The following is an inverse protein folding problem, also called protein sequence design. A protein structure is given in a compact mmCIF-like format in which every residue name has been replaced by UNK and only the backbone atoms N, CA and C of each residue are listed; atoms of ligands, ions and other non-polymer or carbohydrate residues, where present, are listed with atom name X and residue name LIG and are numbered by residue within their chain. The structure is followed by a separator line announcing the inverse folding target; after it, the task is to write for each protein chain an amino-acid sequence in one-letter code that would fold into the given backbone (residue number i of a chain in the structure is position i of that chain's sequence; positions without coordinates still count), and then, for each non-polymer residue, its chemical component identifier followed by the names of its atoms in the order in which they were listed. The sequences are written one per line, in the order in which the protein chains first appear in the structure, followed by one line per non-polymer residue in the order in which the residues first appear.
data_IF_201228188440
#
_entry.id   IF_201228188440
#
_cell.length_a   1.000
_cell.length_b   1.000
_cell.length_c   1.000
_cell.angle_alpha   90.00
_cell.angle_beta   90.00
_cell.angle_gamma   90.00
#
_symmetry.space_group_name_H-M   'P 1'
#
loop_
_entity.id
_entity.type
_entity.pdbx_description
1 polymer ?
#
# COMPACT_ATOMS: atom_id res chain seq x y z
N UNK A 1 -14.57 7.43 8.89
CA UNK A 1 -15.36 7.99 9.71
C UNK A 1 -16.88 7.81 8.75
N UNK A 2 -17.32 8.91 8.18
CA UNK A 2 -18.21 9.17 7.08
C UNK A 2 -18.55 7.67 6.33
N UNK A 3 -17.71 7.13 5.35
CA UNK A 3 -17.63 5.81 5.15
C UNK A 3 -18.44 4.55 5.79
N UNK A 4 -17.55 4.46 7.09
CA UNK A 4 -18.19 3.59 8.34
C UNK A 4 -19.21 3.65 8.42
N UNK A 5 -20.28 4.91 8.76
CA UNK A 5 -21.27 5.45 9.14
C UNK A 5 -22.32 5.10 8.17
N UNK A 6 -22.11 4.82 6.55
CA UNK A 6 -22.65 4.26 5.47
C UNK A 6 -22.29 2.87 5.35
N UNK A 7 -21.91 1.91 5.76
CA UNK A 7 -21.00 0.27 5.94
C UNK A 7 -20.05 0.19 4.68
N UNK A 8 -19.46 1.19 4.35
CA UNK A 8 -18.21 1.66 3.13
C UNK A 8 -17.15 1.20 4.43
N UNK A 9 -16.08 0.37 3.32
CA UNK A 9 -15.00 0.07 3.88
C UNK A 9 -14.08 1.82 3.80
N UNK A 10 -12.70 1.11 4.21
CA UNK A 10 -11.11 2.31 4.73
C UNK A 10 -11.06 2.32 3.04
N UNK A 11 -11.06 3.56 3.26
CA UNK A 11 -10.37 3.87 1.47
C UNK A 11 -9.19 4.94 1.48
N UNK A 12 -8.48 4.50 0.63
CA UNK A 12 -7.22 4.74 0.22
C UNK A 12 -6.60 5.60 -1.05
N UNK A 13 -6.30 6.55 -1.33
CA UNK A 13 -5.09 6.98 -2.15
C UNK A 13 -4.68 6.67 -3.45
N UNK A 14 -5.49 6.25 -4.47
CA UNK A 14 -5.14 4.96 -6.18
C UNK A 14 -4.31 5.68 -6.50
N UNK A 15 -3.10 4.74 -6.48
CA UNK A 15 -1.52 5.27 -7.29
C UNK A 15 -1.97 5.36 -8.57
N UNK A 16 -2.58 4.35 -9.28
CA UNK A 16 -3.27 4.89 -10.90
C UNK A 16 -4.00 5.95 -11.16
N UNK A 17 -4.00 6.72 -10.02
CA UNK A 17 -4.87 8.06 -10.79
C UNK A 17 -3.86 9.29 -10.72
N UNK A 18 -2.85 9.02 -10.11
CA UNK A 18 -1.73 9.71 -10.67
C UNK A 18 -1.10 9.54 -11.40
N UNK A 19 -0.78 8.06 -11.72
CA UNK A 19 -0.37 7.81 -12.92
C UNK A 19 -1.15 8.38 -14.13
N UNK A 20 -2.77 8.41 -13.91
CA UNK A 20 -2.79 8.92 -15.47
C UNK A 20 -3.19 10.97 -15.41
N UNK A 21 -2.83 11.59 -14.57
CA UNK A 21 -2.47 13.04 -14.41
C UNK A 21 -1.33 12.55 -15.15
N UNK A 22 -0.55 11.99 -15.12
CA UNK A 22 0.77 12.43 -15.17
C UNK A 22 0.58 11.86 -16.87
N UNK A 23 0.04 11.54 -17.12
CA UNK A 23 0.08 10.78 -19.16
C UNK A 23 -0.71 12.07 -19.17
N UNK A 24 -2.06 12.45 -18.83
CA UNK A 24 -3.10 13.70 -19.48
C UNK A 24 -2.72 15.03 -19.11
N UNK A 25 -1.64 15.25 -17.98
CA UNK A 25 -1.12 16.94 -17.48
C UNK A 25 -2.40 17.60 -17.45
N UNK A 26 -3.35 17.19 -16.80
CA UNK A 26 -4.10 17.71 -16.52
C UNK A 26 -4.36 17.82 -14.54
N UNK A 27 -3.98 18.54 -14.12
CA UNK A 27 -3.78 18.64 -12.82
C UNK A 27 -5.42 19.56 -12.22
N UNK A 28 -6.06 19.70 -12.81
CA UNK A 28 -7.41 20.37 -12.02
C UNK A 28 -8.17 19.64 -10.98
N UNK A 29 -8.53 20.38 -9.97
CA UNK A 29 -9.60 19.34 -9.06
C UNK A 29 -11.03 19.67 -9.69
N UNK A 30 -11.25 20.51 -10.60
CA UNK A 30 -12.56 20.07 -10.90
C UNK A 30 -12.95 18.82 -11.83
N UNK A 31 -11.74 18.12 -12.47
CA UNK A 31 -11.96 16.68 -13.24
C UNK A 31 -12.02 15.69 -12.19
N UNK A 32 -11.07 15.88 -10.48
CA UNK A 32 -11.64 14.94 -9.71
C UNK A 32 -12.90 15.34 -8.66
N UNK A 33 -13.76 16.44 -8.84
CA UNK A 33 -14.85 16.35 -8.10
C UNK A 33 -16.09 15.84 -8.76
N UNK A 34 -15.98 16.28 -10.67
CA UNK A 34 -16.54 15.95 -11.57
C UNK A 34 -16.74 13.98 -11.73
N UNK A 35 -15.40 13.36 -11.56
CA UNK A 35 -15.29 12.69 -11.41
C UNK A 35 -16.29 11.43 -9.87
N UNK A 36 -16.13 12.18 -8.93
CA UNK A 36 -16.52 12.19 -7.61
C UNK A 36 -18.67 11.89 -8.01
N UNK A 37 -18.61 13.54 -8.47
CA UNK A 37 -20.03 13.37 -8.80
C UNK A 37 -20.84 12.14 -9.67
N UNK A 38 -20.19 12.32 -10.75
CA UNK A 38 -20.54 11.00 -11.81
C UNK A 38 -20.61 9.32 -11.03
N UNK A 39 -19.23 9.25 -10.36
CA UNK A 39 -19.55 7.82 -9.06
C UNK A 39 -20.60 8.00 -7.93
N UNK A 40 -21.07 9.04 -8.14
CA UNK A 40 -22.21 8.96 -6.84
C UNK A 40 -23.28 8.98 -7.59
N UNK A 41 -23.79 9.10 -8.88
CA UNK A 41 -24.53 8.98 -9.63
C UNK A 41 -25.02 7.45 -9.79
N UNK A 42 -23.56 7.12 -10.62
CA UNK A 42 -23.57 5.82 -10.61
C UNK A 42 -23.99 4.40 -9.78
N UNK A 43 -23.41 5.45 -8.16
CA UNK A 43 -24.06 4.65 -6.81
C UNK A 43 -25.14 4.01 -6.67
N UNK A 44 -25.99 5.26 -7.20
CA UNK A 44 -27.68 5.75 -7.05
C UNK A 44 -28.13 4.83 -7.86
N UNK A 45 -27.65 3.91 -8.66
CA UNK A 45 -28.22 3.62 -9.90
C UNK A 45 -28.31 1.92 -9.65
N UNK A 46 -29.51 1.52 -9.31
CA UNK A 46 -29.42 0.04 -8.52
C UNK A 46 -29.41 -0.61 -9.95
N UNK A 47 -29.74 -0.55 -11.54
CA UNK A 47 -29.09 -1.29 -12.47
C UNK A 47 -27.60 -1.49 -12.78
N UNK A 48 -26.75 -0.59 -12.15
CA UNK A 48 -25.44 -0.68 -11.93
C UNK A 48 -24.90 -1.65 -10.72
N UNK A 49 -25.29 -1.39 -10.24
CA UNK A 49 -24.97 -3.20 -8.77
C UNK A 49 -25.40 -4.34 -9.67
N UNK A 50 -26.09 -4.35 -10.48
CA UNK A 50 -26.79 -5.72 -11.17
C UNK A 50 -25.75 -6.24 -12.62
N UNK A 51 -25.01 -5.23 -13.05
CA UNK A 51 -24.22 -5.53 -14.05
C UNK A 51 -23.06 -5.74 -13.79
N UNK A 52 -22.23 -4.92 -12.63
CA UNK A 52 -21.22 -4.99 -12.01
C UNK A 52 -20.71 -6.70 -11.30
N UNK A 53 -22.38 -6.96 -10.72
CA UNK A 53 -22.56 -8.38 -9.89
C UNK A 53 -22.64 -9.64 -11.00
N UNK A 54 -22.65 -9.26 -12.47
CA UNK A 54 -23.00 -9.90 -13.99
C UNK A 54 -21.51 -10.26 -14.22
N UNK A 55 -20.24 -9.61 -13.67
CA UNK A 55 -19.22 -9.51 -14.51
C UNK A 55 -18.73 -10.78 -14.24
N UNK A 56 -18.11 -12.01 -14.78
CA UNK A 56 -17.72 -13.05 -14.61
C UNK A 56 -16.31 -12.86 -13.64
N UNK A 57 -16.03 -13.83 -12.94
CA UNK A 57 -14.85 -14.09 -12.22
C UNK A 57 -13.68 -14.01 -12.18
N UNK A 58 -13.13 -14.70 -13.55
CA UNK A 58 -11.89 -14.74 -14.32
C UNK A 58 -11.98 -13.19 -14.48
N UNK A 59 -12.76 -12.29 -15.24
CA UNK A 59 -12.63 -10.78 -15.48
C UNK A 59 -12.00 -10.12 -14.26
N UNK A 60 -12.72 -10.33 -13.26
CA UNK A 60 -12.64 -9.67 -11.61
C UNK A 60 -10.94 -10.13 -11.36
N UNK A 61 -10.67 -11.51 -11.53
CA UNK A 61 -9.27 -12.07 -10.91
C UNK A 61 -8.05 -11.32 -12.14
N UNK A 62 -8.24 -11.03 -13.43
CA UNK A 62 -7.49 -10.43 -13.47
C UNK A 62 -7.21 -9.01 -14.06
N UNK A 63 -8.46 -8.13 -12.98
CA UNK A 63 -8.72 -6.99 -13.15
C UNK A 63 -7.85 -6.31 -11.44
N UNK A 64 -7.75 -7.62 -10.51
CA UNK A 64 -7.40 -7.71 -9.31
C UNK A 64 -5.82 -8.11 -9.37
N UNK A 65 -5.66 -9.14 -10.74
CA UNK A 65 -3.97 -9.10 -11.31
C UNK A 65 -3.08 -7.88 -11.08
N UNK A 66 -3.87 -6.89 -12.02
CA UNK A 66 -3.12 -6.19 -12.64
C UNK A 66 -3.37 -4.50 -11.19
N UNK A 67 -4.39 -4.73 -10.38
CA UNK A 67 -4.06 -3.74 -9.46
C UNK A 67 -3.28 -4.56 -8.12
N UNK A 68 -3.36 -5.49 -7.76
CA UNK A 68 -2.28 -5.81 -6.84
C UNK A 68 -1.14 -5.96 -7.60
N UNK A 69 -0.45 -6.11 -8.85
CA UNK A 69 0.12 -5.75 -9.36
C UNK A 69 1.40 -4.40 -9.60
N UNK A 70 0.37 -3.70 -9.45
CA UNK A 70 0.37 -2.17 -9.42
C UNK A 70 1.10 -1.78 -8.15
N UNK A 71 0.40 -2.00 -7.36
CA UNK A 71 0.61 -1.85 -5.76
C UNK A 71 1.99 -2.60 -5.61
N UNK A 72 2.54 -3.60 -5.82
CA UNK A 72 3.75 -4.35 -5.47
C UNK A 72 4.89 -3.50 -6.23
N UNK A 73 4.32 -3.33 -7.45
CA UNK A 73 5.53 -2.29 -8.59
C UNK A 73 5.95 -0.47 -8.28
N UNK A 74 4.62 -0.30 -7.05
CA UNK A 74 4.81 0.91 -5.97
C UNK A 74 5.52 1.11 -4.82
N UNK A 75 5.31 -0.18 -4.15
CA UNK A 75 5.83 -0.99 -2.91
C UNK A 75 7.66 -1.42 -3.43
N UNK A 76 8.31 -2.03 -4.79
CA UNK A 76 9.09 -1.79 -5.23
C UNK A 76 9.79 -0.36 -5.40
N UNK A 77 8.88 0.30 -6.09
CA UNK A 77 9.45 2.01 -6.20
C UNK A 77 10.00 2.75 -5.12
N UNK A 78 8.91 2.63 -4.07
CA UNK A 78 9.39 3.10 -3.03
C UNK A 78 10.73 2.68 -2.21
N UNK A 79 10.75 1.46 -1.93
CA UNK A 79 12.40 0.86 -1.63
C UNK A 79 13.20 0.98 -2.38
N UNK A 80 13.41 1.63 -3.66
CA UNK A 80 14.69 1.54 -4.66
C UNK A 80 14.74 3.30 -4.22
N UNK A 81 13.79 3.79 -3.31
CA UNK A 81 14.46 5.37 -2.92
C UNK A 81 15.53 5.37 -1.76
N UNK A 82 15.48 4.12 -0.92
CA UNK A 82 16.80 3.93 0.28
C UNK A 82 17.69 3.80 -0.39
N UNK A 83 18.72 4.81 0.45
CA UNK A 83 20.16 4.62 0.60
C UNK A 83 20.69 3.44 0.82
N UNK A 84 20.82 2.14 0.31
CA UNK A 84 21.75 0.93 0.36
C UNK A 84 22.87 0.75 -0.02
N UNK A 85 23.63 1.96 -0.50
CA UNK A 85 25.39 2.71 -0.69
C UNK A 85 25.87 2.54 0.09
N UNK A 86 25.53 3.48 1.00
CA UNK A 86 26.06 3.74 2.53
C UNK A 86 25.85 3.50 3.53
N UNK A 87 24.45 3.00 3.30
CA UNK A 87 23.86 2.49 5.22
C UNK A 87 23.30 0.59 4.52
N UNK A 88 24.16 0.02 4.47
CA UNK A 88 24.10 -1.44 4.09
C UNK A 88 23.25 -1.95 5.58
N UNK A 89 22.44 -1.81 6.42
CA UNK A 89 21.47 -2.12 7.62
C UNK A 89 20.08 -1.64 6.73
N UNK A 90 19.96 -0.84 5.67
CA UNK A 90 18.58 -0.44 5.30
C UNK A 90 18.45 -2.43 4.32
N UNK A 91 19.59 -2.34 3.73
CA UNK A 91 19.23 -3.65 2.97
C UNK A 91 18.43 -5.23 3.75
N UNK A 92 19.30 -5.64 5.01
CA UNK A 92 18.60 -6.05 5.94
C UNK A 92 17.82 -5.69 6.55
N UNK A 93 17.24 -4.77 6.86
CA UNK A 93 15.96 -4.36 7.38
C UNK A 93 14.75 -5.21 6.60
N UNK A 94 15.17 -4.58 5.25
CA UNK A 94 14.17 -4.80 4.05
C UNK A 94 14.35 -6.10 3.87
N UNK A 95 15.13 -6.94 3.68
CA UNK A 95 15.05 -8.07 3.50
C UNK A 95 14.74 -9.23 4.42
N UNK A 96 14.46 -8.79 5.82
CA UNK A 96 14.45 -9.48 6.80
C UNK A 96 13.05 -9.68 7.28
N UNK A 97 12.18 -8.08 6.94
CA UNK A 97 11.01 -7.57 7.39
C UNK A 97 10.28 -8.56 6.28
N UNK A 98 10.59 -8.81 4.90
CA UNK A 98 9.73 -9.09 3.60
C UNK A 98 9.75 -10.83 4.24
N UNK A 99 10.95 -11.28 4.76
CA UNK A 99 10.82 -12.83 5.20
C UNK A 99 10.10 -13.39 5.81
N UNK A 100 10.03 -12.35 7.40
CA UNK A 100 8.97 -12.12 8.21
C UNK A 100 7.44 -12.38 8.15
N UNK A 101 6.99 -11.05 6.89
CA UNK A 101 5.80 -10.90 6.77
C UNK A 101 5.48 -11.54 6.08
N UNK A 102 6.24 -12.63 5.22
CA UNK A 102 5.78 -13.60 4.62
C UNK A 102 5.50 -14.84 5.27
N UNK A 103 5.61 -15.09 6.23
CA UNK A 103 5.97 -15.80 7.55
C UNK A 103 4.35 -16.72 7.39
N UNK A 104 3.00 -16.05 7.60
CA UNK A 104 1.98 -16.25 7.57
C UNK A 104 1.51 -17.10 6.74
N UNK A 105 2.10 -16.65 5.56
CA UNK A 105 1.40 -17.12 4.10
C UNK A 105 2.07 -18.29 3.58
N UNK A 106 3.33 -18.58 4.50
CA UNK A 106 4.13 -19.90 4.19
C UNK A 106 3.69 -21.12 5.15
N UNK A 107 3.32 -21.03 6.35
CA UNK A 107 3.29 -21.67 7.34
C UNK A 107 1.82 -20.90 8.07
N UNK A 108 1.19 -21.57 8.24
CA UNK A 108 -0.26 -21.07 8.56
C UNK A 108 -0.33 -21.76 10.63
N UNK A 109 1.11 -22.45 11.45
CA UNK A 109 1.17 -23.08 12.45
C UNK A 109 2.45 -22.25 12.78
N UNK A 110 2.91 -21.72 12.86
CA UNK A 110 3.98 -20.59 13.21
C UNK A 110 3.75 -20.07 14.18
N UNK A 111 2.40 -19.72 14.46
CA UNK A 111 1.97 -18.92 15.42
C UNK A 111 1.07 -19.66 16.49
N UNK A 112 1.29 -20.78 15.97
CA UNK A 112 -0.03 -21.46 16.89
C UNK A 112 0.12 -21.80 18.43
N UNK A 113 1.50 -21.54 18.87
CA UNK A 113 1.76 -21.74 20.07
C UNK A 113 1.48 -20.64 20.87
N UNK A 114 1.17 -19.55 20.43
CA UNK A 114 1.04 -18.15 20.89
C UNK A 114 -0.04 -17.66 21.59
N UNK A 115 -0.37 -16.66 22.36
CA UNK A 115 -1.84 -16.33 22.98
C UNK A 115 -2.43 -15.89 22.33
N UNK A 116 -3.66 -16.27 22.02
CA UNK A 116 -4.94 -16.35 21.19
C UNK A 116 -5.20 -14.75 20.84
N UNK A 117 -5.15 -13.62 21.71
CA UNK A 117 -4.89 -12.09 21.71
C UNK A 117 -3.95 -11.84 20.56
N UNK A 118 -3.07 -12.46 20.56
CA UNK A 118 -2.19 -11.76 19.57
C UNK A 118 -2.09 -12.79 17.82
N UNK A 119 -3.38 -13.78 17.56
CA UNK A 119 -3.46 -14.45 16.27
C UNK A 119 -3.90 -13.72 15.01
N UNK A 120 -4.75 -12.50 15.32
CA UNK A 120 -5.39 -12.20 13.96
C UNK A 120 -4.17 -11.06 13.62
N UNK A 121 -3.31 -10.18 14.54
CA UNK A 121 -2.09 -9.63 14.44
C UNK A 121 -1.02 -10.37 13.68
N UNK A 122 -0.68 -11.72 14.42
CA UNK A 122 0.26 -12.09 13.33
C UNK A 122 -0.04 -12.84 12.45
N UNK A 123 -1.39 -13.17 12.46
CA UNK A 123 -2.02 -13.67 10.51
C UNK A 123 -1.69 -12.60 9.68
N UNK A 124 -1.40 -11.27 10.32
CA UNK A 124 -1.60 -10.37 9.29
C UNK A 124 -0.02 -10.13 8.57
N UNK A 125 0.64 -10.72 7.45
CA UNK A 125 1.74 -10.60 6.90
C UNK A 125 2.18 -8.67 7.15
N UNK A 126 1.09 -7.94 6.43
CA UNK A 126 1.55 -6.80 6.11
C UNK A 126 1.82 -6.11 7.39
N UNK A 127 1.37 -6.41 8.41
CA UNK A 127 1.48 -6.00 9.53
C UNK A 127 2.65 -6.34 10.95
N UNK A 128 3.15 -7.90 10.33
CA UNK A 128 4.28 -8.53 10.46
C UNK A 128 5.56 -7.34 10.11
N UNK A 129 5.53 -7.19 8.51
CA UNK A 129 6.35 -6.83 7.73
C UNK A 129 6.88 -5.66 8.06
N UNK A 130 5.34 -4.78 8.75
CA UNK A 130 5.61 -3.01 9.09
C UNK A 130 6.39 -3.17 10.43
N UNK A 131 5.66 -4.12 11.14
CA UNK A 131 6.15 -4.30 12.36
C UNK A 131 7.95 -4.39 12.65
N UNK A 132 8.28 -5.44 11.86
CA UNK A 132 9.32 -5.59 12.05
C UNK A 132 10.62 -5.00 11.44
N UNK A 133 9.81 -4.24 10.38
CA UNK A 133 10.83 -3.19 9.73
C UNK A 133 10.67 -1.69 10.63
N UNK A 134 9.89 -1.04 11.00
CA UNK A 134 9.86 -0.27 11.98
C UNK A 134 10.92 -0.55 13.60
N UNK A 135 10.80 -1.44 14.03
CA UNK A 135 11.84 -2.57 14.68
C UNK A 135 13.26 -2.01 14.75
N UNK A 136 13.52 -2.92 13.11
CA UNK A 136 14.10 -3.15 12.76
C UNK A 136 15.64 -1.77 12.55
N UNK A 137 14.59 -1.12 11.94
CA UNK A 137 15.12 0.57 11.37
C UNK A 137 15.34 1.27 12.68
N UNK A 138 14.54 1.11 13.69
CA UNK A 138 14.94 2.20 15.07
C UNK A 138 16.11 1.49 15.25
N UNK A 139 16.48 0.41 15.73
CA UNK A 139 17.18 -0.48 16.36
C UNK A 139 18.89 -0.11 15.68
N UNK A 140 18.61 0.16 14.29
CA UNK A 140 20.13 -0.04 13.41
C UNK A 140 20.53 1.08 12.99
N UNK A 141 19.61 2.22 12.90
CA UNK A 141 19.59 3.64 12.27
C UNK A 141 19.50 4.84 13.61
N UNK A 142 18.82 3.66 14.49
CA UNK A 142 18.65 5.05 15.53
C UNK A 142 17.19 5.69 15.13
N UNK A 143 17.28 6.90 16.25
CA UNK A 143 16.29 7.93 15.86
C UNK A 143 16.69 9.09 15.36
N UNK A 144 17.80 9.25 14.37
CA UNK A 144 18.76 10.54 14.13
C UNK A 144 18.37 10.72 12.67
N UNK A 145 18.16 9.30 11.99
CA UNK A 145 18.67 9.67 10.46
C UNK A 145 17.72 10.43 9.74
N UNK A 146 17.16 11.98 10.70
CA UNK A 146 16.47 12.68 9.63
C UNK A 146 16.79 14.04 8.76
N UNK A 147 18.07 14.41 9.45
CA UNK A 147 19.07 15.40 9.09
C UNK A 147 19.63 15.36 7.46
N UNK A 148 19.96 14.05 7.18
CA UNK A 148 20.98 14.37 5.98
C UNK A 148 19.86 13.99 4.54
N UNK A 149 18.83 13.55 4.55
CA UNK A 149 17.68 13.13 3.14
C UNK A 149 17.30 14.64 3.12
N UNK A 150 16.98 15.69 3.86
CA UNK A 150 16.46 16.97 3.16
C UNK A 150 17.67 17.48 2.59
N UNK A 151 19.22 17.19 2.85
CA UNK A 151 20.08 17.65 2.43
C UNK A 151 20.65 17.57 0.90
N UNK A 152 20.24 15.98 0.37
CA UNK A 152 20.77 15.54 -0.21
C UNK A 152 19.77 15.75 -1.77
N UNK A 153 18.42 16.44 -1.32
CA UNK A 153 17.47 16.62 -2.38
C UNK A 153 17.36 17.98 -2.89
N UNK A 154 17.91 19.04 -1.75
CA UNK A 154 18.16 20.55 -2.14
C UNK A 154 19.24 20.64 -2.91
N UNK A 155 20.52 19.84 -3.03
CA UNK A 155 21.50 19.54 -3.74
C UNK A 155 21.75 19.30 -5.35
N UNK A 156 20.58 18.34 -5.36
CA UNK A 156 20.12 18.14 -6.97
C UNK A 156 19.44 19.08 -7.61
N UNK A 157 19.27 20.02 -7.17
CA UNK A 157 18.14 21.28 -7.92
C UNK A 157 18.98 22.47 -8.43
N UNK A 158 20.23 22.65 -8.15
CA UNK A 158 21.45 23.41 -8.40
C UNK A 158 21.84 22.93 -10.10
#
# INVERSE_FOLDING_TARGET
MIGGTFNSFPHTSFSQNVGLVSVTRVHSRWVCISSGIILILFGMVPKMAVLVASIPQFVLGGAGLAMFGMVLATGIRILSRCNYTTNRYNLYIVAISLGVGMTPTLSHDFFSKLPAVLQPLLHSGIMLATLSAVVLNVFFNGYQHHADLVKESVSDKD
#
